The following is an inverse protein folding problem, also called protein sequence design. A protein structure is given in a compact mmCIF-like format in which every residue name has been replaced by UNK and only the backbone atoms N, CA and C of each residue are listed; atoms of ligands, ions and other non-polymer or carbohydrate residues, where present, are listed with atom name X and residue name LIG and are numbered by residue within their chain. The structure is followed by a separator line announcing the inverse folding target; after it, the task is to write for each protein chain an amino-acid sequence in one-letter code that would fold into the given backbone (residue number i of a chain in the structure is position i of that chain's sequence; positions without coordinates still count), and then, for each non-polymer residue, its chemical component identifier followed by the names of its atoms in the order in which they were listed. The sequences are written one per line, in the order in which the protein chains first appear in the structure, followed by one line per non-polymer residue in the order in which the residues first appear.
data_IF_892104367716
#
_entry.id   IF_892104367716
#
_cell.length_a   1.000
_cell.length_b   1.000
_cell.length_c   1.000
_cell.angle_alpha   90.00
_cell.angle_beta   90.00
_cell.angle_gamma   90.00
#
_symmetry.space_group_name_H-M   'P 1'
#
loop_
_entity.id
_entity.type
_entity.pdbx_description
1 polymer ?
#
# COMPACT_ATOMS: atom_id res chain seq x y z
N UNK A 1 0.19 8.13 -11.36
CA UNK A 1 0.64 9.15 -10.33
C UNK A 1 -0.94 9.43 -9.87
N UNK A 2 -1.63 8.47 -9.05
CA UNK A 2 -2.96 8.15 -8.58
C UNK A 2 -2.64 8.83 -7.18
N UNK A 3 -2.84 10.42 -6.92
CA UNK A 3 -2.49 10.60 -5.54
C UNK A 3 -3.79 10.28 -4.74
N UNK A 4 -3.63 10.25 -3.42
CA UNK A 4 -4.78 9.74 -2.49
C UNK A 4 -4.76 10.34 -1.21
N UNK A 5 -5.75 10.29 -0.35
CA UNK A 5 -5.43 10.78 0.73
C UNK A 5 -5.37 9.87 2.02
N UNK A 6 -4.81 9.90 2.86
CA UNK A 6 -4.73 8.76 3.77
C UNK A 6 -6.21 7.67 4.47
N UNK A 7 -7.06 8.81 4.13
CA UNK A 7 -8.33 8.17 4.41
C UNK A 7 -8.69 6.97 3.36
N UNK A 8 -8.91 7.72 2.07
CA UNK A 8 -8.97 7.18 0.63
C UNK A 8 -7.98 6.00 0.56
N UNK A 9 -6.38 5.98 1.14
CA UNK A 9 -5.48 4.79 0.79
C UNK A 9 -6.11 3.52 2.09
N UNK A 10 -6.47 3.96 3.08
CA UNK A 10 -6.75 3.06 3.85
C UNK A 10 -8.09 2.06 3.62
N UNK A 11 -8.92 3.19 2.65
CA UNK A 11 -10.15 2.01 2.26
C UNK A 11 -9.54 1.45 0.91
N UNK A 12 -9.02 1.56 -0.09
CA UNK A 12 -7.80 0.85 -1.00
C UNK A 12 -7.43 -0.21 -0.49
N UNK A 13 -7.06 -0.28 0.51
CA UNK A 13 -5.52 -1.29 0.88
C UNK A 13 -6.19 -2.29 1.83
N UNK A 14 -7.14 -1.40 3.25
CA UNK A 14 -7.73 -2.56 3.85
C UNK A 14 -9.11 -2.01 4.46
N UNK A 15 -10.03 -1.98 2.67
CA UNK A 15 -11.38 -1.88 2.91
C UNK A 15 -12.05 -3.35 3.23
N UNK A 16 -11.09 -3.92 3.12
CA UNK A 16 -11.73 -5.61 3.38
C UNK A 16 -11.34 -6.37 4.78
N UNK A 17 -10.47 -5.11 5.30
CA UNK A 17 -9.85 -5.53 6.29
C UNK A 17 -11.18 -5.62 8.02
N UNK A 18 -11.21 -5.83 8.86
CA UNK A 18 -12.62 -5.82 10.18
C UNK A 18 -12.12 -4.84 10.88
N UNK A 19 -10.55 -4.35 11.05
CA UNK A 19 -10.47 -3.38 11.94
C UNK A 19 -8.82 -2.54 11.32
N UNK A 20 -9.40 -1.91 10.32
CA UNK A 20 -8.75 -1.14 9.58
C UNK A 20 -7.43 -0.29 10.32
N UNK A 21 -6.27 -0.08 10.07
CA UNK A 21 -5.58 0.74 10.87
C UNK A 21 -6.24 2.42 10.73
N UNK A 22 -6.14 3.09 11.98
CA UNK A 22 -6.72 4.33 12.02
C UNK A 22 -5.65 5.42 11.28
N UNK A 23 -6.15 6.38 10.61
CA UNK A 23 -5.75 7.70 9.78
C UNK A 23 -4.44 7.96 10.57
N UNK A 24 -4.49 8.44 11.76
CA UNK A 24 -3.19 8.68 12.93
C UNK A 24 -1.99 7.64 13.10
N UNK A 25 -2.50 6.20 12.76
CA UNK A 25 -1.83 5.19 12.52
C UNK A 25 -0.61 5.17 11.35
N UNK A 26 -1.65 5.42 9.98
CA UNK A 26 -1.29 5.38 8.94
C UNK A 26 -0.46 7.00 8.98
N UNK A 27 -0.65 7.80 9.14
CA UNK A 27 0.13 8.83 9.12
C UNK A 27 1.66 9.36 9.67
N UNK A 28 1.48 8.43 11.00
CA UNK A 28 3.02 8.15 12.08
C UNK A 28 3.79 7.00 11.41
N UNK A 29 3.02 6.31 10.07
CA UNK A 29 4.25 5.88 9.17
C UNK A 29 4.18 6.28 7.76
N UNK A 30 3.38 7.13 7.75
CA UNK A 30 3.78 7.65 5.61
C UNK A 30 5.40 8.10 5.91
N UNK A 31 6.25 8.56 6.80
CA UNK A 31 7.73 8.28 6.17
C UNK A 31 8.34 7.22 5.82
N UNK A 32 7.70 5.97 6.33
CA UNK A 32 8.27 4.02 5.16
C UNK A 32 7.51 3.72 4.51
N UNK A 33 5.99 4.67 4.05
CA UNK A 33 4.67 4.09 3.26
C UNK A 33 5.36 4.39 1.66
N UNK A 34 5.67 3.84 0.63
CA UNK A 34 6.42 3.86 -0.35
C UNK A 34 5.38 4.66 -0.77
N UNK A 35 5.78 5.56 -1.89
CA UNK A 35 4.63 7.13 -2.47
C UNK A 35 4.43 8.14 -1.43
N UNK A 36 4.52 7.85 -0.40
CA UNK A 36 3.82 9.21 0.55
C UNK A 36 5.34 9.78 0.73
N UNK A 37 4.27 11.21 0.73
CA UNK A 37 5.03 12.31 0.52
C UNK A 37 4.16 13.48 1.10
N UNK A 38 4.91 14.78 1.57
CA UNK A 38 4.49 16.26 2.15
C UNK A 38 3.74 17.24 1.35
N UNK A 39 2.66 17.26 1.29
CA UNK A 39 1.86 18.31 -0.17
C UNK A 39 1.30 19.08 0.75
N UNK A 40 2.84 20.68 1.28
CA UNK A 40 2.53 21.61 2.29
C UNK A 40 2.17 20.52 3.46
N UNK A 41 1.18 21.14 4.63
CA UNK A 41 0.85 19.96 5.47
C UNK A 41 0.29 18.90 5.39
N UNK A 42 -0.19 18.32 4.49
CA UNK A 42 -0.95 17.48 4.10
C UNK A 42 0.10 16.20 3.61
N UNK A 43 -0.79 14.58 4.10
CA UNK A 43 0.23 13.70 3.44
C UNK A 43 -0.49 13.25 1.97
N UNK A 44 -0.18 12.87 0.95
CA UNK A 44 -0.93 12.65 0.27
C UNK A 44 0.32 10.94 -0.35
N UNK A 45 -0.23 10.25 -0.66
CA UNK A 45 0.55 8.71 -1.32
C UNK A 45 -0.30 8.50 -2.82
N UNK A 46 0.92 8.24 -3.68
CA UNK A 46 0.65 8.05 -5.14
C UNK A 46 0.47 6.64 -5.05
N UNK A 47 -0.75 5.91 -4.50
CA UNK A 47 -0.74 4.66 -4.87
C UNK A 47 -0.15 3.28 -6.19
N UNK A 48 0.56 4.08 -7.08
CA UNK A 48 0.70 3.38 -8.33
C UNK A 48 2.09 2.75 -7.65
N UNK A 49 2.71 4.01 -7.45
CA UNK A 49 4.16 3.63 -6.47
C UNK A 49 4.31 2.94 -5.45
N UNK A 50 2.92 3.14 -4.31
CA UNK A 50 3.20 2.11 -3.49
C UNK A 50 3.16 0.76 -3.93
N UNK A 51 1.97 0.41 -4.87
CA UNK A 51 1.71 -0.91 -5.47
C UNK A 51 2.67 -1.66 -6.30
N UNK A 52 3.30 -0.45 -7.15
CA UNK A 52 4.90 -1.25 -7.79
C UNK A 52 5.66 -1.68 -6.92
N UNK A 53 6.02 -0.72 -5.42
CA UNK A 53 6.70 -1.24 -4.73
C UNK A 53 6.55 -2.33 -4.00
N UNK A 54 5.15 -2.58 -3.40
CA UNK A 54 4.72 -3.70 -2.71
C UNK A 54 4.84 -4.82 -3.53
N UNK A 55 4.11 -4.85 -4.74
CA UNK A 55 4.95 -6.16 -5.86
C UNK A 55 6.23 -6.73 -6.20
N UNK A 56 7.12 -5.44 -6.09
CA UNK A 56 8.96 -5.88 -6.36
C UNK A 56 8.73 -6.49 -4.78
N UNK A 57 8.38 -6.73 -3.09
CA UNK A 57 8.90 -6.49 -2.59
C UNK A 57 8.05 -7.94 -2.29
N UNK A 58 7.25 -8.23 -2.66
CA UNK A 58 5.92 -9.71 -2.49
C UNK A 58 7.04 -10.30 -3.40
N UNK A 59 7.75 -10.35 -4.83
CA UNK A 59 8.19 -11.25 -5.70
C UNK A 59 9.61 -11.24 -5.57
N UNK A 60 10.34 -10.66 -4.06
CA UNK A 60 11.75 -11.02 -3.52
C UNK A 60 12.54 -10.20 -3.88
N UNK A 61 12.12 -8.62 -4.56
CA UNK A 61 12.92 -8.08 -5.68
C UNK A 61 13.15 -8.48 -6.97
N UNK A 62 12.71 -9.50 -7.69
CA UNK A 62 13.30 -9.97 -9.17
C UNK A 62 12.14 -8.84 -9.71
N UNK A 63 12.46 -8.05 -10.21
CA UNK A 63 12.07 -7.21 -11.47
C UNK A 63 12.05 -8.46 -12.68
N UNK A 64 10.33 -9.16 -12.95
CA UNK A 64 10.81 -9.79 -14.14
C UNK A 64 9.40 -9.50 -14.51
N UNK A 65 8.63 -9.07 -16.19
CA UNK A 65 7.79 -8.79 -16.51
C UNK A 65 6.81 -10.36 -16.36
N UNK A 66 5.64 -9.88 -15.97
CA UNK A 66 4.70 -10.48 -15.96
C UNK A 66 3.07 -10.44 -15.37
N UNK A 67 2.42 -9.39 -15.79
CA UNK A 67 1.03 -8.32 -14.84
C UNK A 67 -0.41 -9.59 -15.31
N UNK A 68 -0.64 -9.86 -14.69
CA UNK A 68 -2.01 -9.79 -14.07
C UNK A 68 -1.90 -11.19 -13.19
N UNK A 69 -1.67 -12.01 -12.65
CA UNK A 69 -2.20 -13.29 -11.96
C UNK A 69 -1.92 -12.93 -10.44
N UNK A 70 -0.66 -12.43 -9.88
CA UNK A 70 -0.44 -12.58 -8.86
C UNK A 70 -0.84 -11.82 -7.19
N UNK A 71 -1.89 -10.59 -7.95
CA UNK A 71 -1.92 -10.09 -6.81
C UNK A 71 -2.82 -10.26 -5.59
N UNK A 72 -4.17 -11.68 -6.42
CA UNK A 72 -4.66 -12.65 -5.25
C UNK A 72 -3.57 -13.13 -4.76
N UNK A 73 -3.10 -13.83 -5.14
CA UNK A 73 -1.90 -14.94 -4.00
C UNK A 73 -1.02 -14.10 -2.97
N UNK A 74 -0.58 -12.95 -3.24
CA UNK A 74 -0.49 -11.93 -2.65
C UNK A 74 -0.62 -11.74 -1.06
N UNK A 75 -2.40 -11.10 -1.50
CA UNK A 75 -3.12 -11.25 -0.32
C UNK A 75 -3.57 -11.89 0.32
N UNK A 76 -3.11 -13.32 0.09
CA UNK A 76 -3.33 -14.87 0.50
C UNK A 76 -2.37 -14.82 2.10
N UNK A 77 -1.04 -14.44 1.48
CA UNK A 77 0.18 -14.86 2.25
C UNK A 77 0.25 -14.25 3.11
N UNK A 78 -0.01 -12.86 3.58
CA UNK A 78 -0.18 -12.06 4.42
C UNK A 78 -1.10 -12.34 5.48
N UNK A 79 -2.53 -13.20 5.33
CA UNK A 79 -3.36 -14.20 5.92
C UNK A 79 -2.81 -15.39 6.95
N UNK A 80 -1.56 -15.85 6.61
CA UNK A 80 -1.06 -17.02 7.41
C UNK A 80 0.05 -17.11 7.87
N UNK A 81 0.36 -16.05 8.98
CA UNK A 81 1.30 -15.40 10.11
C UNK A 81 0.58 -14.94 11.18
N UNK A 82 -0.95 -15.09 11.30
CA UNK A 82 -1.53 -14.56 12.36
C UNK A 82 -1.66 -16.05 13.02
#
# INVERSE_FOLDING_TARGET
MRLVSIPTFIEIVYGEDDHPPSVSTIRRRCPTIPGAFRDGKRWRIDIDIFFAVMRSRALGGITDENDDEDLAVVMKIVKKTG
#
